data_IF_009661897491
#
_entry.id   IF_009661897491
#
_cell.length_a   1.000
_cell.length_b   1.000
_cell.length_c   1.000
_cell.angle_alpha   90.00
_cell.angle_beta   90.00
_cell.angle_gamma   90.00
#
_symmetry.space_group_name_H-M   'P 1'
#
loop_
_entity.id
_entity.type
_entity.pdbx_description
1 polymer ?
#
# COMPACT_ATOMS: atom_id res chain seq x y z
N UNK A 1 -7.63 14.63 -4.46
CA UNK A 1 -8.63 13.84 -5.38
C UNK A 1 -10.08 14.28 -5.59
N UNK A 2 -10.44 14.48 -6.78
CA UNK A 2 -12.12 14.08 -6.48
C UNK A 2 -13.21 12.47 -6.23
N UNK A 3 -13.39 12.72 -5.05
CA UNK A 3 -13.95 11.33 -4.76
C UNK A 3 -15.41 11.03 -4.76
N UNK A 4 -15.69 9.98 -5.68
CA UNK A 4 -17.43 9.78 -6.13
C UNK A 4 -17.28 8.32 -5.59
N UNK A 5 -18.69 8.51 -4.50
CA UNK A 5 -18.85 7.47 -3.89
C UNK A 5 -20.42 6.99 -4.63
N UNK A 6 -20.40 6.21 -5.20
CA UNK A 6 -20.88 5.38 -6.20
C UNK A 6 -21.85 4.28 -5.26
N UNK A 7 -23.10 5.01 -4.52
CA UNK A 7 -24.09 4.31 -3.79
C UNK A 7 -24.52 3.20 -4.69
N UNK A 8 -24.15 1.97 -4.21
CA UNK A 8 -24.89 0.72 -5.17
C UNK A 8 -25.22 0.85 -6.59
N UNK A 9 -24.51 0.20 -7.68
CA UNK A 9 -24.65 0.72 -9.29
C UNK A 9 -26.21 0.23 -9.61
N UNK A 10 -26.60 1.23 -9.92
CA UNK A 10 -28.38 1.57 -9.83
C UNK A 10 -29.08 0.38 -10.88
N UNK A 11 -29.88 -0.01 -9.99
CA UNK A 11 -31.12 -0.62 -10.20
C UNK A 11 -32.15 -1.08 -9.28
N UNK A 12 -33.18 -1.38 -9.24
CA UNK A 12 -34.14 -2.00 -7.78
C UNK A 12 -33.11 -3.37 -7.63
N UNK A 13 -32.72 -3.72 -6.65
CA UNK A 13 -32.54 -4.84 -5.84
C UNK A 13 -31.36 -5.75 -6.69
N UNK A 14 -30.52 -5.64 -7.12
CA UNK A 14 -29.59 -6.04 -7.78
C UNK A 14 -28.75 -6.99 -7.46
N UNK A 15 -28.18 -6.27 -6.06
CA UNK A 15 -27.05 -7.39 -5.19
C UNK A 15 -27.57 -7.30 -3.94
N UNK A 16 -26.63 -8.01 -2.94
CA UNK A 16 -27.57 -8.19 -1.49
C UNK A 16 -26.90 -6.97 -1.08
N UNK A 17 -28.27 -7.38 0.24
CA UNK A 17 -28.23 -6.09 1.36
C UNK A 17 -27.06 -5.48 1.89
N UNK A 18 -26.51 -6.69 2.14
CA UNK A 18 -25.16 -6.43 2.93
C UNK A 18 -24.19 -7.72 2.81
N UNK A 19 -22.60 -7.59 2.65
CA UNK A 19 -21.80 -8.49 2.51
C UNK A 19 -21.56 -9.22 3.86
N UNK A 20 -21.57 -10.61 3.75
CA UNK A 20 -21.60 -11.54 5.32
C UNK A 20 -20.88 -12.32 4.95
N UNK A 21 -20.86 -12.95 4.08
CA UNK A 21 -19.27 -13.86 3.24
C UNK A 21 -19.15 -13.80 1.79
N UNK A 22 -18.49 -15.08 1.38
CA UNK A 22 -17.98 -14.71 -0.23
C UNK A 22 -18.85 -15.12 -1.01
N UNK A 23 -20.04 -15.48 -1.05
CA UNK A 23 -21.00 -15.79 -2.16
C UNK A 23 -21.72 -14.44 -1.67
N UNK A 24 -22.07 -13.47 -1.01
CA UNK A 24 -22.96 -12.47 -1.57
C UNK A 24 -21.62 -11.25 -1.88
N UNK A 25 -20.36 -11.69 -1.92
CA UNK A 25 -19.18 -10.99 -2.58
C UNK A 25 -18.80 -10.92 -3.50
N UNK A 26 -19.02 -12.16 -4.04
CA UNK A 26 -19.09 -13.13 -5.56
C UNK A 26 -20.15 -12.29 -5.92
N UNK A 27 -21.51 -12.46 -5.70
CA UNK A 27 -22.65 -11.52 -6.18
C UNK A 27 -22.81 -10.39 -6.76
N UNK A 28 -22.43 -9.47 -5.61
CA UNK A 28 -21.88 -7.84 -5.80
C UNK A 28 -20.96 -7.94 -6.80
N UNK A 29 -20.45 -8.51 -6.85
CA UNK A 29 -19.00 -8.13 -8.22
C UNK A 29 -19.73 -8.43 -9.86
N UNK A 30 -20.75 -9.46 -9.50
CA UNK A 30 -21.43 -10.07 -10.77
C UNK A 30 -22.04 -8.26 -10.90
N UNK A 31 -23.05 -8.25 -10.33
CA UNK A 31 -24.17 -7.03 -10.38
C UNK A 31 -23.45 -5.31 -10.62
N UNK A 32 -22.13 -5.40 -10.15
CA UNK A 32 -21.30 -4.19 -10.10
C UNK A 32 -20.67 -3.70 -11.25
N UNK A 33 -19.83 -5.00 -12.04
CA UNK A 33 -19.16 -5.27 -12.82
C UNK A 33 -19.37 -4.66 -14.22
N UNK A 34 -20.62 -4.73 -14.33
CA UNK A 34 -21.58 -4.37 -15.49
C UNK A 34 -21.54 -2.51 -16.13
N UNK A 35 -21.97 -2.26 -14.41
CA UNK A 35 -22.66 -0.90 -14.29
C UNK A 35 -20.87 0.03 -14.95
N UNK A 36 -19.66 -0.39 -13.75
CA UNK A 36 -18.71 -0.30 -14.28
C UNK A 36 -18.02 -0.61 -15.14
N UNK A 37 -18.09 -1.28 -16.33
CA UNK A 37 -17.46 -1.63 -17.59
C UNK A 37 -18.69 -0.16 -18.46
N UNK A 38 -19.44 -0.40 -18.64
CA UNK A 38 -20.46 0.28 -19.30
C UNK A 38 -19.99 2.17 -19.43
N UNK A 39 -19.67 2.41 -17.83
CA UNK A 39 -20.07 4.06 -17.86
C UNK A 39 -19.31 4.51 -16.99
N UNK A 40 -18.04 3.70 -16.25
CA UNK A 40 -17.20 4.03 -15.11
C UNK A 40 -15.81 3.72 -15.47
N UNK A 41 -15.50 2.83 -16.32
CA UNK A 41 -14.09 2.44 -16.24
C UNK A 41 -13.05 3.43 -16.98
N UNK A 42 -13.55 4.43 -18.00
CA UNK A 42 -12.79 5.58 -18.96
C UNK A 42 -12.78 6.71 -17.96
N UNK A 43 -14.44 7.03 -16.86
CA UNK A 43 -14.65 8.31 -16.72
C UNK A 43 -13.74 8.35 -15.40
N UNK A 44 -12.82 7.28 -14.63
CA UNK A 44 -12.25 7.66 -13.84
C UNK A 44 -10.67 7.12 -13.83
N UNK A 45 -9.96 7.71 -12.87
CA UNK A 45 -8.37 7.36 -12.88
C UNK A 45 -7.54 6.30 -11.75
N UNK A 46 -8.81 5.80 -11.22
CA UNK A 46 -8.40 4.55 -9.62
C UNK A 46 -9.89 4.43 -9.43
N UNK A 47 -9.67 3.06 -8.53
CA UNK A 47 -10.80 2.46 -8.08
C UNK A 47 -10.52 1.51 -7.03
N UNK A 48 -11.11 2.06 -5.71
CA UNK A 48 -11.15 1.70 -4.38
C UNK A 48 -12.57 0.63 -4.20
N UNK A 49 -12.51 -0.49 -3.93
CA UNK A 49 -13.26 -1.70 -3.56
C UNK A 49 -13.62 -1.43 -2.12
N UNK A 50 -14.50 -0.74 -1.69
CA UNK A 50 -14.75 -0.44 -0.28
C UNK A 50 -15.23 -1.71 0.55
N UNK A 51 -15.05 -2.86 0.16
CA UNK A 51 -15.75 -4.13 0.76
C UNK A 51 -14.48 -4.32 2.10
N UNK A 52 -14.39 -5.04 2.97
CA UNK A 52 -13.62 -5.44 4.03
C UNK A 52 -13.20 -6.90 3.55
N UNK A 53 -12.82 -7.42 2.45
CA UNK A 53 -12.59 -8.98 2.47
C UNK A 53 -11.71 -9.31 0.66
N UNK A 54 -11.26 -10.56 0.66
CA UNK A 54 -10.44 -10.84 -0.76
C UNK A 54 -11.53 -10.78 -1.89
N UNK A 55 -12.10 -9.24 -1.93
CA UNK A 55 -13.15 -9.51 -2.89
C UNK A 55 -12.76 -9.34 -4.12
N UNK A 56 -13.41 -10.43 -5.13
CA UNK A 56 -13.75 -10.76 -6.60
C UNK A 56 -13.22 -9.48 -7.49
N UNK A 57 -14.17 -8.17 -7.41
CA UNK A 57 -14.62 -7.16 -8.30
C UNK A 57 -12.91 -6.42 -8.07
N UNK A 58 -11.94 -6.79 -7.02
CA UNK A 58 -10.76 -6.19 -6.91
C UNK A 58 -9.75 -7.15 -8.43
N UNK A 59 -9.59 -8.27 -8.46
CA UNK A 59 -8.69 -8.71 -10.29
C UNK A 59 -9.70 -8.62 -10.72
N UNK A 60 -10.97 -8.47 -11.20
CA UNK A 60 -11.67 -8.81 -11.65
C UNK A 60 -11.21 -6.98 -12.59
N UNK A 61 -11.62 -6.16 -11.83
CA UNK A 61 -11.11 -4.47 -12.16
C UNK A 61 -9.48 -4.93 -12.69
N UNK A 62 -8.96 -5.68 -12.13
CA UNK A 62 -7.43 -5.03 -12.83
C UNK A 62 -7.36 -5.78 -14.10
N UNK A 63 -7.76 -6.82 -14.38
CA UNK A 63 -8.16 -7.68 -15.91
C UNK A 63 -8.85 -6.88 -17.05
N UNK A 64 -9.37 -5.80 -16.55
CA UNK A 64 -10.20 -4.87 -17.36
C UNK A 64 -9.25 -4.24 -18.34
N UNK A 65 -9.29 -4.49 -20.02
CA UNK A 65 -8.83 -3.66 -20.56
C UNK A 65 -8.23 -2.54 -20.43
N UNK A 66 -9.11 -1.68 -20.33
CA UNK A 66 -9.22 -0.25 -20.30
C UNK A 66 -7.96 -0.06 -18.61
N UNK A 67 -7.97 -0.88 -17.65
CA UNK A 67 -7.12 -0.70 -16.68
C UNK A 67 -5.85 -0.64 -16.80
N UNK A 68 -6.07 -1.99 -17.54
CA UNK A 68 -4.88 -2.74 -17.67
C UNK A 68 -3.77 -1.64 -19.11
N UNK A 69 -4.49 -0.92 -19.73
CA UNK A 69 -3.80 -0.19 -21.09
C UNK A 69 -3.64 1.39 -20.44
N UNK A 70 -4.46 1.62 -19.37
CA UNK A 70 -4.15 3.40 -19.24
C UNK A 70 -3.58 2.98 -17.95
N UNK A 71 -2.86 1.82 -17.08
CA UNK A 71 -2.25 1.59 -16.09
C UNK A 71 -2.70 2.22 -14.61
N UNK A 72 -4.72 2.32 -14.74
CA UNK A 72 -5.08 2.50 -13.66
C UNK A 72 -5.09 1.88 -12.52
N UNK A 73 -4.65 2.54 -11.13
CA UNK A 73 -4.72 1.65 -9.66
C UNK A 73 -5.53 1.39 -9.40
N UNK A 74 -5.87 -0.10 -8.81
CA UNK A 74 -7.30 -0.47 -8.34
C UNK A 74 -6.51 -1.26 -6.97
N UNK A 75 -7.61 -1.14 -6.18
CA UNK A 75 -7.25 -1.55 -4.85
C UNK A 75 -8.43 -1.84 -3.95
N UNK A 76 -8.42 -2.98 -3.14
CA UNK A 76 -9.60 -2.83 -1.98
C UNK A 76 -8.71 -2.01 -0.62
N UNK A 77 -10.01 -2.38 0.44
CA UNK A 77 -9.77 -1.60 1.56
C UNK A 77 -9.34 -2.18 2.06
N UNK A 78 -9.40 -3.69 1.66
CA UNK A 78 -8.66 -4.94 2.97
C UNK A 78 -7.40 -5.01 2.57
N UNK A 79 -7.19 -4.98 0.79
CA UNK A 79 -5.18 -4.82 0.50
C UNK A 79 -4.51 -3.75 1.41
N UNK A 80 -5.30 -2.87 1.46
CA UNK A 80 -4.80 -1.13 1.63
C UNK A 80 -4.18 -1.31 3.31
N UNK A 81 -5.09 -1.73 3.88
CA UNK A 81 -4.76 -1.17 5.19
C UNK A 81 -3.81 -2.59 5.88
N UNK A 82 -3.60 -3.85 4.98
CA UNK A 82 -2.71 -4.79 5.47
C UNK A 82 -1.70 -4.65 4.84
N UNK A 83 -1.37 -3.79 3.72
CA UNK A 83 -0.14 -3.45 3.39
C UNK A 83 0.07 -1.98 3.93
N UNK A 84 -0.31 -1.31 4.54
CA UNK A 84 -0.68 0.00 5.39
C UNK A 84 -0.12 -0.66 6.61
N UNK A 85 -0.58 -1.58 7.29
CA UNK A 85 0.13 -1.98 8.66
C UNK A 85 1.33 -2.66 8.47
N UNK A 86 1.19 -3.08 7.62
CA UNK A 86 2.68 -3.98 7.47
C UNK A 86 3.90 -3.05 7.34
N UNK A 87 3.59 -1.84 6.50
CA UNK A 87 4.89 -0.35 6.59
C UNK A 87 5.14 -0.23 7.81
N UNK A 88 3.80 0.60 8.60
CA UNK A 88 4.10 1.47 9.69
C UNK A 88 4.41 0.59 10.93
N UNK A 89 4.62 -0.65 10.89
CA UNK A 89 4.85 -1.45 12.41
C UNK A 89 6.06 -1.94 12.62
N UNK A 90 6.97 -2.03 13.68
CA UNK A 90 8.16 -2.33 13.35
C UNK A 90 8.13 -3.43 13.18
N UNK A 91 9.57 -4.37 12.95
CA UNK A 91 9.60 -6.18 11.94
C UNK A 91 9.33 -6.69 13.01
N UNK A 92 9.16 -6.74 14.52
CA UNK A 92 9.05 -7.66 15.28
C UNK A 92 7.71 -7.69 15.49
N UNK A 93 6.71 -6.51 15.48
CA UNK A 93 5.95 -6.32 15.83
C UNK A 93 4.80 -7.24 14.71
N UNK A 94 3.13 -7.38 14.90
CA UNK A 94 2.43 -7.80 14.24
C UNK A 94 1.11 -6.80 13.84
N UNK A 95 0.50 -7.10 13.00
CA UNK A 95 -0.52 -6.09 12.77
C UNK A 95 -2.32 -7.14 12.54
N UNK A 96 -3.32 -7.21 13.69
CA UNK A 96 -4.57 -8.02 12.87
C UNK A 96 -5.80 -7.03 12.72
N UNK A 97 -6.69 -7.57 12.71
CA UNK A 97 -8.04 -7.34 12.09
C UNK A 97 -9.20 -7.07 13.16
N UNK A 98 -10.15 -6.42 13.50
CA UNK A 98 -11.26 -6.27 14.19
C UNK A 98 -12.07 -6.17 13.24
N UNK A 99 -12.89 -7.38 13.41
CA UNK A 99 -13.93 -7.40 12.08
C UNK A 99 -15.41 -7.53 12.97
N UNK A 100 -16.68 -7.87 11.88
CA UNK A 100 -17.99 -8.14 12.66
C UNK A 100 -18.03 -8.88 13.08
N UNK A 101 -18.84 -10.30 11.86
CA UNK A 101 -18.86 -11.61 12.63
C UNK A 101 -18.25 -12.78 12.73
N UNK A 102 -18.68 -13.38 13.30
CA UNK A 102 -17.33 -15.02 13.94
C UNK A 102 -17.20 -15.69 12.73
N UNK A 103 -18.03 -16.01 11.43
CA UNK A 103 -17.12 -16.05 10.31
C UNK A 103 -16.03 -15.45 9.24
N UNK A 104 -15.97 -14.39 9.98
CA UNK A 104 -15.16 -13.58 9.13
C UNK A 104 -13.79 -13.86 9.99
N UNK A 105 -13.46 -14.22 10.85
CA UNK A 105 -12.00 -15.02 11.55
C UNK A 105 -11.27 -16.11 10.67
N UNK A 106 -12.16 -16.86 10.19
CA UNK A 106 -11.68 -18.04 8.94
C UNK A 106 -11.39 -17.22 8.28
N UNK A 107 -12.38 -16.35 7.67
CA UNK A 107 -12.48 -16.38 5.81
C UNK A 107 -11.07 -14.93 6.05
N UNK A 108 -11.55 -13.61 6.82
CA UNK A 108 -10.56 -12.78 6.73
C UNK A 108 -8.48 -13.35 7.23
N UNK A 109 -8.31 -14.52 7.58
CA UNK A 109 -7.49 -15.17 8.08
C UNK A 109 -6.57 -15.99 6.78
N UNK A 110 -7.28 -16.60 6.30
CA UNK A 110 -7.55 -17.04 5.23
C UNK A 110 -7.19 -16.33 3.38
N UNK A 111 -8.08 -15.11 3.96
CA UNK A 111 -7.70 -13.83 2.86
C UNK A 111 -6.01 -13.20 3.18
N UNK A 112 -5.63 -13.52 4.28
CA UNK A 112 -4.66 -12.54 4.44
C UNK A 112 -3.34 -13.86 4.11
N UNK A 113 -3.37 -14.86 4.41
CA UNK A 113 -2.43 -15.83 4.03
C UNK A 113 -2.65 -15.81 2.31
N UNK A 114 -3.35 -15.94 1.84
CA UNK A 114 -3.46 -15.72 0.07
C UNK A 114 -2.96 -14.42 -0.18
N UNK A 115 -3.25 -13.56 0.31
CA UNK A 115 -3.00 -12.04 0.12
C UNK A 115 -1.14 -11.95 0.62
N UNK A 116 -0.99 -12.50 1.76
CA UNK A 116 0.98 -12.62 1.34
C UNK A 116 1.72 -13.93 1.34
N UNK A 117 0.99 -14.81 0.05
CA UNK A 117 1.51 -15.53 -0.55
C UNK A 117 1.75 -16.99 0.52
N UNK A 118 1.07 -16.91 1.96
CA UNK A 118 1.81 -18.08 2.93
C UNK A 118 0.90 -19.18 3.16
N UNK A 119 0.47 -19.39 2.58
CA UNK A 119 -1.06 -20.62 2.54
C UNK A 119 -0.51 -22.09 1.81
N UNK A 120 0.85 -21.79 1.22
CA UNK A 120 1.11 -22.96 0.57
C UNK A 120 2.36 -23.79 1.70
N UNK A 121 1.72 -24.69 2.42
CA UNK A 121 2.44 -25.33 2.54
C UNK A 121 3.52 -25.01 3.98
N UNK A 122 3.37 -23.22 4.67
CA UNK A 122 4.20 -22.64 5.09
C UNK A 122 3.78 -22.25 6.99
N UNK A 123 4.56 -21.75 7.75
CA UNK A 123 3.96 -21.31 8.67
C UNK A 123 3.07 -20.16 8.27
N UNK A 124 1.93 -19.79 9.33
CA UNK A 124 1.23 -18.79 9.46
C UNK A 124 1.78 -17.39 9.34
N UNK A 125 1.70 -16.59 8.68
CA UNK A 125 2.79 -15.09 8.52
C UNK A 125 2.80 -14.64 10.19
N UNK A 126 4.14 -14.99 10.45
CA UNK A 126 4.61 -14.30 12.32
C UNK A 126 4.48 -12.81 12.26
N UNK A 127 4.00 -11.96 11.12
CA UNK A 127 3.49 -10.57 11.06
C UNK A 127 2.06 -10.23 11.76
N UNK A 128 1.54 -11.85 11.43
CA UNK A 128 -0.37 -11.83 11.34
C UNK A 128 -0.65 -12.66 12.77
N UNK A 129 -1.54 -11.63 13.27
CA UNK A 129 -1.54 -11.80 14.99
C UNK A 129 -3.13 -12.36 15.11
N UNK A 130 -3.71 -12.56 13.91
CA UNK A 130 -5.29 -13.12 13.65
C UNK A 130 -6.42 -12.05 13.66
N UNK A 131 -7.43 -12.28 13.29
CA UNK A 131 -8.87 -11.38 13.19
C UNK A 131 -9.38 -11.65 14.57
N UNK A 132 -9.92 -10.90 14.82
CA UNK A 132 -11.16 -10.78 16.13
C UNK A 132 -12.15 -10.32 15.75
N UNK A 133 -13.46 -10.93 16.64
CA UNK A 133 -14.85 -10.07 15.92
C UNK A 133 -15.83 -9.69 17.21
N UNK A 134 -16.89 -8.37 16.99
CA UNK A 134 -17.44 -8.48 17.79
C UNK A 134 -18.39 -9.37 18.37
N UNK A 135 -18.85 -9.91 17.22
CA UNK A 135 -19.70 -11.20 17.24
C UNK A 135 -20.82 -10.19 16.56
N UNK A 136 -21.21 -8.83 16.18
CA UNK A 136 -22.44 -8.61 15.80
C UNK A 136 -22.47 -8.77 14.16
N UNK A 137 -23.05 -8.83 13.10
CA UNK A 137 -23.30 -8.88 11.50
C UNK A 137 -23.01 -7.22 11.28
N UNK A 138 -22.91 -6.92 9.96
CA UNK A 138 -22.89 -5.81 9.55
C UNK A 138 -23.71 -4.45 9.20
N UNK A 139 -25.13 -5.15 9.68
CA UNK A 139 -26.42 -4.40 9.51
C UNK A 139 -26.44 -3.71 11.38
N UNK A 140 -26.26 -4.99 11.73
CA UNK A 140 -26.40 -4.85 13.26
C UNK A 140 -25.09 -3.63 13.51
N UNK A 141 -24.06 -3.56 13.41
CA UNK A 141 -23.26 -2.42 13.43
C UNK A 141 -23.99 -1.11 13.49
N UNK A 142 -25.11 -0.83 12.65
CA UNK A 142 -25.50 0.44 12.30
C UNK A 142 -26.76 0.34 13.20
N UNK A 143 -27.85 -0.53 13.30
CA UNK A 143 -29.02 -0.33 13.84
C UNK A 143 -28.84 -0.55 15.90
N UNK A 144 -27.62 -1.03 16.11
CA UNK A 144 -27.56 -1.64 17.23
C UNK A 144 -27.17 -0.04 18.47
N UNK A 145 -27.21 -0.38 19.87
CA UNK A 145 -27.11 1.00 20.44
C UNK A 145 -25.74 1.22 20.79
N UNK A 146 -25.17 2.63 20.24
CA UNK A 146 -24.32 2.61 20.46
C UNK A 146 -22.71 2.21 21.38
N UNK A 147 -23.64 2.29 22.44
CA UNK A 147 -22.95 1.34 24.03
C UNK A 147 -22.48 0.26 24.16
N UNK A 148 -23.67 -0.43 23.17
CA UNK A 148 -22.99 -1.86 23.12
C UNK A 148 -22.16 -2.33 21.63
N UNK A 149 -22.48 -1.40 20.77
CA UNK A 149 -20.90 -1.41 19.82
C UNK A 149 -19.82 -1.36 20.21
N UNK A 150 -20.15 -0.22 21.01
CA UNK A 150 -18.47 0.05 21.86
C UNK A 150 -18.51 -0.79 22.84
N UNK A 151 -18.83 -1.47 23.36
CA UNK A 151 -18.45 -2.27 24.30
C UNK A 151 -18.10 -3.86 23.60
N UNK A 152 -18.55 -4.14 22.30
CA UNK A 152 -18.24 -5.29 21.51
C UNK A 152 -16.95 -5.11 20.64
N UNK A 153 -16.67 -3.70 20.55
CA UNK A 153 -15.56 -3.32 19.75
C UNK A 153 -14.16 -3.44 20.88
N UNK A 154 -14.94 -2.78 21.61
CA UNK A 154 -13.57 -2.78 23.10
C UNK A 154 -13.49 -4.63 23.12
N UNK A 155 -14.11 -4.84 23.32
CA UNK A 155 -13.52 -6.47 23.86
C UNK A 155 -13.10 -7.15 22.78
N UNK A 156 -13.38 -6.96 21.34
CA UNK A 156 -12.91 -7.67 20.72
C UNK A 156 -11.03 -7.00 19.91
N UNK A 157 -11.37 -5.89 20.57
CA UNK A 157 -9.83 -5.30 20.04
C UNK A 157 -8.86 -5.64 21.45
N UNK A 158 -9.57 -5.72 22.60
CA UNK A 158 -8.46 -5.87 24.03
C UNK A 158 -8.24 -7.64 23.80
N UNK A 159 -8.87 -8.86 23.57
CA UNK A 159 -8.77 -9.68 22.86
C UNK A 159 -7.23 -10.05 21.86
N UNK A 160 -7.17 -9.36 21.05
CA UNK A 160 -6.79 -9.15 19.95
C UNK A 160 -5.29 -8.37 20.27
N UNK A 161 -5.40 -7.10 21.03
CA UNK A 161 -4.21 -7.20 21.60
C UNK A 161 -3.43 -7.42 22.76
N UNK A 162 -4.45 -8.59 23.15
CA UNK A 162 -3.36 -9.90 24.65
C UNK A 162 -2.56 -10.93 23.71
N UNK A 163 -2.64 -10.78 22.53
CA UNK A 163 -1.73 -11.94 21.65
C UNK A 163 -0.70 -11.18 21.22
N UNK A 164 0.09 -10.08 22.32
CA UNK A 164 1.83 -10.24 21.96
C UNK A 164 1.46 -8.75 21.41
N UNK A 165 2.95 -8.81 21.01
CA UNK A 165 3.21 -7.62 19.74
C UNK A 165 2.53 -6.90 19.24
N UNK A 166 0.98 -6.45 19.28
CA UNK A 166 0.53 -5.88 18.06
C UNK A 166 0.80 -4.36 17.89
N UNK A 167 1.38 -4.53 16.93
CA UNK A 167 1.81 -2.96 16.48
C UNK A 167 0.73 -2.18 15.69
N UNK A 168 -0.32 -2.57 15.13
CA UNK A 168 -1.40 -2.11 14.40
C UNK A 168 -2.55 -3.12 14.25
N UNK A 169 -3.67 -2.43 14.28
CA UNK A 169 -5.08 -3.04 14.51
C UNK A 169 -6.02 -1.98 12.95
N UNK A 170 -6.26 -3.32 12.31
CA UNK A 170 -7.03 -2.81 10.81
C UNK A 170 -8.42 -2.82 11.35
N UNK A 171 -9.58 -2.01 10.77
CA UNK A 171 -10.78 -1.63 11.02
C UNK A 171 -11.46 -2.99 9.96
N UNK A 172 -11.90 -3.53 10.40
CA UNK A 172 -12.03 -4.71 9.62
C UNK A 172 -13.41 -5.31 9.04
N UNK A 173 -13.91 -3.32 8.43
CA UNK A 173 -15.55 -3.25 8.03
C UNK A 173 -15.66 -2.17 7.61
N UNK A 174 -16.03 -1.60 6.03
CA UNK A 174 -16.29 -0.67 5.48
C UNK A 174 -17.23 0.56 6.55
N UNK A 175 -17.98 -0.13 7.45
CA UNK A 175 -18.78 0.55 8.55
C UNK A 175 -18.34 1.29 9.94
N UNK A 176 -17.08 0.15 9.75
CA UNK A 176 -16.43 0.76 11.01
C UNK A 176 -15.19 2.15 10.85
N UNK A 177 -15.54 2.22 9.48
CA UNK A 177 -14.41 4.06 9.65
C UNK A 177 -14.95 5.13 10.51
N UNK A 178 -14.32 5.33 10.90
CA UNK A 178 -14.37 6.79 12.51
C UNK A 178 -14.13 6.07 13.29
N UNK A 179 -14.35 4.97 13.56
CA UNK A 179 -14.33 4.31 15.22
C UNK A 179 -13.09 4.08 15.28
N UNK A 180 -11.90 4.92 15.24
CA UNK A 180 -10.47 4.52 15.78
C UNK A 180 -10.35 5.13 17.35
N UNK A 181 -11.45 6.17 17.80
CA UNK A 181 -11.44 6.07 19.67
C UNK A 181 -12.01 5.43 19.96
N UNK A 182 -12.48 3.96 19.54
CA UNK A 182 -13.00 3.01 20.38
C UNK A 182 -12.28 1.96 20.48
N UNK A 183 -11.26 1.63 19.34
CA UNK A 183 -10.31 1.01 19.57
C UNK A 183 -9.14 1.45 20.24
N UNK A 184 -8.98 2.61 19.81
CA UNK A 184 -7.80 3.38 20.57
C UNK A 184 -8.14 3.32 22.81
N UNK A 185 -9.56 3.32 23.03
CA UNK A 185 -9.53 3.69 24.46
C UNK A 185 -9.06 1.73 25.21
N UNK A 186 -9.45 1.05 24.35
CA UNK A 186 -9.57 -0.38 24.71
C UNK A 186 -8.39 -1.06 24.36
N UNK A 187 -6.98 -0.14 23.51
CA UNK A 187 -5.63 -0.19 23.31
C UNK A 187 -5.14 0.26 25.14
N UNK A 188 -5.31 1.50 25.53
CA UNK A 188 -5.01 1.85 26.39
C UNK A 188 -5.34 1.63 27.75
N UNK A 189 -6.92 0.70 28.09
CA UNK A 189 -7.31 0.06 29.30
C UNK A 189 -6.58 -1.26 29.13
N UNK A 190 -6.28 -1.81 27.83
CA UNK A 190 -5.48 -3.27 28.05
C UNK A 190 -3.83 -2.92 28.10
N UNK A 191 -3.44 -2.22 27.36
CA UNK A 191 -1.88 -2.43 27.88
C UNK A 191 -1.40 -0.89 28.95
N UNK A 192 -2.44 -0.47 28.80
CA UNK A 192 -1.64 1.40 29.81
C UNK A 192 -1.38 2.24 27.90
N UNK A 193 -1.65 3.01 28.61
CA UNK A 193 -1.49 4.29 28.19
C UNK A 193 -0.39 4.99 27.16
N UNK A 194 0.79 4.31 27.69
CA UNK A 194 2.02 4.27 26.68
C UNK A 194 2.38 3.38 25.17
N UNK A 195 1.85 1.94 25.60
CA UNK A 195 1.60 0.83 25.01
C UNK A 195 0.43 1.07 23.92
N UNK A 196 -0.57 1.38 24.17
CA UNK A 196 -1.81 1.62 23.81
C UNK A 196 -1.94 2.80 23.12
N UNK A 197 -1.04 3.96 23.66
CA UNK A 197 -1.09 4.97 22.54
C UNK A 197 0.32 5.02 20.85
N UNK A 198 0.86 3.53 21.39
CA UNK A 198 1.67 3.11 19.92
C UNK A 198 1.36 2.64 19.08
N UNK A 199 -0.06 1.40 19.39
CA UNK A 199 -0.55 0.89 18.67
C UNK A 199 -1.72 1.62 17.18
N UNK A 200 -1.05 1.30 15.70
CA UNK A 200 -1.46 2.22 15.05
C UNK A 200 -3.31 1.83 14.75
N UNK A 201 -3.94 2.33 14.16
CA UNK A 201 -5.42 2.19 14.10
C UNK A 201 -5.53 2.16 12.43
N UNK A 202 -6.13 1.43 11.18
CA UNK A 202 -5.64 0.81 10.30
C UNK A 202 -7.28 1.17 9.31
N UNK A 203 -7.59 2.41 9.33
CA UNK A 203 -9.25 2.33 8.08
C UNK A 203 -8.37 1.96 7.30
N UNK A 204 -9.14 1.17 6.31
CA UNK A 204 -8.74 0.74 4.96
C UNK A 204 -9.44 1.65 3.80
N UNK A 205 -10.49 2.28 4.28
CA UNK A 205 -10.74 3.43 3.22
C UNK A 205 -9.44 4.43 3.43
N UNK A 206 -9.56 5.26 4.66
CA UNK A 206 -8.57 5.92 4.31
C UNK A 206 -6.87 5.68 3.88
N UNK A 207 -6.65 3.95 4.16
CA UNK A 207 -5.46 3.65 3.66
C UNK A 207 -5.33 3.61 2.16
N UNK A 208 -6.72 3.15 1.39
CA UNK A 208 -6.71 2.72 0.37
C UNK A 208 -6.81 4.06 -0.64
N UNK A 209 -7.73 5.01 0.00
CA UNK A 209 -7.61 6.23 -0.82
C UNK A 209 -6.04 7.17 -0.53
N UNK A 210 -5.57 7.11 0.23
CA UNK A 210 -4.03 7.92 0.12
C UNK A 210 -3.29 6.63 -0.57
N UNK A 211 -3.50 5.51 -0.73
CA UNK A 211 -2.37 4.22 -1.63
C UNK A 211 -2.90 4.63 -3.44
N UNK A 212 -4.10 5.30 -3.23
CA UNK A 212 -4.67 5.45 -4.67
C UNK A 212 -3.93 6.80 -5.38
N UNK A 213 -3.94 7.91 -4.28
CA UNK A 213 -3.42 8.98 -4.23
C UNK A 213 -1.84 9.19 -4.57
N UNK A 214 -1.64 8.33 -3.68
CA UNK A 214 0.09 7.38 -3.88
C UNK A 214 0.45 7.14 -5.43
N UNK A 215 -0.36 5.76 -5.58
CA UNK A 215 -0.28 4.78 -7.00
C UNK A 215 -0.31 6.06 -8.50
N UNK A 216 -1.80 7.16 -8.29
CA UNK A 216 -1.93 7.55 -9.29
C UNK A 216 -0.76 8.80 -9.88
N UNK A 217 -0.40 9.22 -8.41
CA UNK A 217 0.75 11.08 -8.39
C UNK A 217 1.94 9.69 -9.64
N UNK A 218 2.06 10.79 -10.84
CA UNK A 218 3.17 9.76 -11.80
C UNK A 218 4.79 10.06 -11.38
N UNK A 219 5.12 9.32 -10.26
CA UNK A 219 6.63 9.24 -10.28
C UNK A 219 7.11 8.19 -11.28
N UNK A 220 6.17 7.64 -11.74
CA UNK A 220 6.36 6.12 -12.69
C UNK A 220 7.33 7.30 -14.12
N UNK A 221 5.96 8.61 -14.74
CA UNK A 221 6.64 9.09 -15.47
C UNK A 221 7.84 10.38 -15.41
N UNK A 222 7.85 10.32 -13.91
CA UNK A 222 9.18 11.56 -13.64
C UNK A 222 10.35 10.68 -12.92
N UNK A 223 10.80 9.70 -12.63
CA UNK A 223 11.64 8.89 -12.47
C UNK A 223 12.34 9.02 -14.71
N UNK A 224 11.92 9.58 -15.17
CA UNK A 224 12.65 9.82 -16.23
C UNK A 224 14.22 9.12 -16.26
N UNK A 225 14.62 8.64 -16.53
CA UNK A 225 16.48 8.01 -16.79
C UNK A 225 16.87 9.18 -17.23
N UNK A 226 16.65 9.85 -17.76
CA UNK A 226 17.24 11.38 -18.76
C UNK A 226 16.89 11.98 -17.80
N UNK A 227 16.37 12.55 -16.60
CA UNK A 227 16.32 13.56 -15.76
C UNK A 227 17.71 13.39 -14.53
N UNK A 228 18.01 12.16 -14.59
CA UNK A 228 18.86 11.64 -13.94
C UNK A 228 20.43 11.73 -15.10
N UNK A 229 20.07 10.92 -16.05
CA UNK A 229 20.94 11.19 -16.71
C UNK A 229 21.77 12.26 -17.27
N UNK A 230 20.61 13.44 -18.27
CA UNK A 230 21.40 14.39 -18.73
C UNK A 230 22.00 15.40 -18.13
N UNK A 231 21.62 15.66 -17.02
CA UNK A 231 22.71 16.73 -15.88
C UNK A 231 24.36 15.51 -15.92
N UNK A 232 24.10 14.30 -15.49
CA UNK A 232 25.34 13.77 -15.42
C UNK A 232 25.84 13.76 -16.65
N UNK A 233 25.84 13.73 -18.03
CA UNK A 233 26.39 13.73 -19.20
C UNK A 233 27.11 15.28 -19.48
N UNK A 234 25.93 16.29 -19.07
CA UNK A 234 26.75 17.68 -19.47
C UNK A 234 27.49 18.13 -18.24
N UNK A 235 27.12 17.56 -16.75
CA UNK A 235 28.59 17.67 -15.90
C UNK A 235 29.95 16.87 -16.82
N UNK A 236 29.83 15.74 -17.21
CA UNK A 236 30.81 14.46 -17.72
C UNK A 236 31.46 15.92 -18.98
N UNK A 237 30.71 16.42 -19.67
CA UNK A 237 31.26 16.97 -20.71
C UNK A 237 32.18 18.59 -20.63
N UNK A 238 31.62 18.94 -19.50
CA UNK A 238 32.75 19.92 -18.45
C UNK A 238 34.17 19.35 -18.34
N UNK A 239 34.22 18.29 -17.75
CA UNK A 239 36.05 17.66 -17.05
C UNK A 239 36.50 16.54 -17.92
N UNK A 240 37.48 17.03 -18.45
CA UNK A 240 38.35 16.09 -18.52
C UNK A 240 38.57 14.88 -17.40
N UNK A 241 37.62 14.16 -17.75
CA UNK A 241 37.89 12.96 -16.96
C UNK A 241 38.93 11.36 -17.70
N UNK A 242 39.32 11.14 -17.71
CA UNK A 242 40.13 10.03 -18.30
C UNK A 242 39.12 8.63 -18.68
N UNK A 243 39.23 8.64 -19.67
CA UNK A 243 38.22 8.01 -20.85
C UNK A 243 38.47 6.51 -20.44
N UNK A 244 39.45 5.84 -20.04
CA UNK A 244 39.35 4.60 -19.51
C UNK A 244 38.88 3.63 -18.36
N UNK A 245 37.97 4.72 -17.51
CA UNK A 245 37.68 4.39 -16.20
C UNK A 245 36.15 3.99 -16.31
N UNK A 246 35.61 4.97 -17.18
CA UNK A 246 33.81 4.91 -17.59
C UNK A 246 33.80 4.24 -18.66
N UNK A 247 34.22 3.51 -19.60
CA UNK A 247 34.31 2.51 -20.29
C UNK A 247 34.50 1.10 -19.93
N UNK A 248 35.08 0.83 -18.97
CA UNK A 248 35.04 -0.16 -18.29
C UNK A 248 33.95 -0.11 -17.47
N UNK A 249 33.16 0.70 -16.30
CA UNK A 249 32.28 0.27 -16.09
C UNK A 249 31.11 0.32 -16.68
N UNK A 250 30.82 1.18 -17.77
CA UNK A 250 30.02 1.19 -19.09
C UNK A 250 29.76 -0.23 -19.01
N UNK A 251 30.99 -1.03 -19.48
CA UNK A 251 30.91 -2.15 -19.87
C UNK A 251 30.70 -3.36 -18.77
N UNK A 252 31.13 -3.22 -17.79
CA UNK A 252 30.62 -4.05 -16.49
C UNK A 252 29.33 -3.80 -16.43
N UNK A 253 28.48 -2.49 -16.60
CA UNK A 253 27.10 -2.69 -16.44
C UNK A 253 26.49 -3.25 -17.39
N UNK A 254 26.70 -3.37 -18.83
CA UNK A 254 26.44 -3.93 -19.41
C UNK A 254 26.67 -5.42 -19.90
N UNK A 255 27.43 -5.68 -19.38
CA UNK A 255 27.90 -7.13 -19.58
C UNK A 255 27.37 -7.64 -18.12
N UNK A 256 26.38 -7.29 -16.97
CA UNK A 256 25.88 -7.22 -16.18
C UNK A 256 24.43 -7.74 -16.43
N UNK A 257 24.21 -7.15 -17.11
CA UNK A 257 22.68 -6.98 -17.94
C UNK A 257 22.80 -7.82 -18.46
N UNK A 258 23.62 -8.40 -20.04
CA UNK A 258 23.40 -9.12 -20.67
C UNK A 258 23.55 -10.49 -20.58
N UNK A 259 24.47 -10.81 -19.85
CA UNK A 259 24.81 -12.71 -18.60
C UNK A 259 24.06 -12.66 -17.52
N UNK A 260 22.52 -13.19 -17.42
CA UNK A 260 21.85 -13.72 -16.52
C UNK A 260 22.68 -14.46 -15.82
N UNK A 261 22.99 -14.24 -14.21
CA UNK A 261 23.20 -15.52 -13.34
C UNK A 261 24.42 -15.78 -12.85
N UNK A 262 24.34 -15.70 -11.39
CA UNK A 262 25.74 -16.49 -10.09
C UNK A 262 27.04 -16.51 -11.16
N UNK A 263 27.74 -15.55 -10.07
CA UNK A 263 29.40 -15.93 -9.92
C UNK A 263 30.14 -14.54 -9.09
N UNK A 264 29.15 -13.81 -7.74
CA UNK A 264 30.05 -12.92 -6.88
C UNK A 264 30.48 -13.43 -5.88
N UNK A 265 31.69 -13.82 -5.96
CA UNK A 265 32.46 -14.42 -4.83
C UNK A 265 34.07 -14.22 -5.05
N UNK A 266 34.41 -13.99 -6.03
CA UNK A 266 35.94 -13.85 -6.19
C UNK A 266 36.40 -12.37 -6.64
N UNK A 267 35.51 -11.54 -6.98
CA UNK A 267 35.89 -10.39 -7.15
C UNK A 267 36.42 -9.00 -6.14
N UNK A 268 35.69 -9.42 -4.88
CA UNK A 268 35.89 -8.82 -3.44
C UNK A 268 37.41 -8.25 -2.89
N UNK A 269 38.49 -9.07 -3.53
CA UNK A 269 39.53 -9.14 -2.63
C UNK A 269 40.45 -8.05 -3.43
N UNK A 270 40.11 -7.97 -4.64
CA UNK A 270 41.34 -7.10 -5.70
C UNK A 270 40.75 -5.05 -5.49
N UNK A 271 39.64 -5.00 -5.06
CA UNK A 271 38.35 -3.78 -4.89
C UNK A 271 39.32 -3.20 -3.56
N UNK A 272 39.24 -4.30 -2.96
CA UNK A 272 39.56 -3.41 -1.24
C UNK A 272 41.24 -2.96 -1.15
N UNK A 273 41.98 -3.99 -1.97
CA UNK A 273 43.66 -2.61 -2.23
C UNK A 273 43.30 -1.41 -3.15
N UNK A 274 42.69 -1.14 -3.68
CA UNK A 274 42.72 0.13 -4.85
C UNK A 274 41.81 1.58 -3.89
N UNK A 275 41.04 0.46 -2.88
CA UNK A 275 40.96 2.13 -2.81
C UNK A 275 41.44 2.40 -1.49
N UNK A 276 41.81 1.63 -0.95
CA UNK A 276 43.24 2.21 0.46
C UNK A 276 44.08 3.20 0.03
N UNK A 277 44.59 2.92 -1.26
CA UNK A 277 45.43 4.17 -2.19
C UNK A 277 44.23 5.53 -2.22
N UNK A 278 43.25 5.71 -2.35
CA UNK A 278 42.68 6.54 -3.37
C UNK A 278 42.02 7.52 -1.96
N UNK A 279 42.15 7.02 -0.83
CA UNK A 279 41.64 7.95 0.43
C UNK A 279 43.00 8.70 1.24
N UNK A 280 44.07 8.47 0.84
CA UNK A 280 45.28 9.04 1.45
C UNK A 280 45.29 10.17 0.19
N UNK A 281 45.43 10.61 -0.90
CA UNK A 281 45.01 11.26 -1.90
C UNK A 281 43.71 12.06 -1.53
N UNK A 282 43.18 12.26 -1.02
CA UNK A 282 41.41 13.09 -0.85
C UNK A 282 41.89 14.04 0.63
N UNK A 283 43.16 13.74 1.70
CA UNK A 283 43.46 14.35 2.94
C UNK A 283 44.05 15.70 2.59
N UNK A 284 44.88 15.61 1.27
CA UNK A 284 45.41 16.93 0.80
C UNK A 284 44.69 18.12 0.28
N UNK A 285 43.97 18.30 -0.02
CA UNK A 285 43.39 19.31 -0.52
C UNK A 285 41.68 20.22 -0.26
N UNK A 286 42.04 21.02 0.53
CA UNK A 286 41.10 21.98 0.77
C UNK A 286 41.85 23.52 0.72
N UNK A 287 40.57 25.13 1.11
CA UNK A 287 39.77 24.87 0.50
C UNK A 287 39.44 26.04 -0.76
N UNK A 288 38.64 26.64 -1.19
CA UNK A 288 38.01 27.80 -1.09
C UNK A 288 36.92 28.08 -2.99
N UNK A 289 35.77 28.75 -2.66
CA UNK A 289 34.93 29.44 -3.32
C UNK A 289 33.46 29.12 -3.69
N UNK A 290 32.87 30.12 -3.07
CA UNK A 290 31.18 30.33 -3.18
C UNK A 290 31.24 31.22 -4.26
N UNK A 291 29.91 30.58 -5.44
CA UNK A 291 29.46 31.54 -6.25
C UNK A 291 27.97 30.97 -6.60
N UNK A 292 27.17 32.16 -6.59
CA UNK A 292 25.39 31.28 -7.01
C UNK A 292 25.36 31.41 -8.27
N UNK A 293 24.58 30.37 -8.66
CA UNK A 293 23.69 30.35 -10.19
C UNK A 293 22.26 30.30 -9.81
N UNK A 294 21.27 31.20 -10.41
CA UNK A 294 20.24 31.59 -10.66
C UNK A 294 19.96 30.94 -12.17
N UNK A 295 19.33 30.00 -12.35
CA UNK A 295 18.52 29.39 -13.80
C UNK A 295 17.03 29.70 -13.60
N UNK A 296 16.69 30.55 -14.31
CA UNK A 296 15.13 30.48 -14.69
C UNK A 296 14.86 29.17 -16.15
N UNK A 297 13.96 28.31 -15.39
CA UNK A 297 13.19 27.28 -16.22
C UNK A 297 11.93 27.73 -16.34
N UNK A 298 12.29 28.49 -17.83
CA UNK A 298 10.51 28.45 -18.66
C UNK A 298 10.53 27.05 -18.99
N UNK A 299 9.37 26.31 -18.41
CA UNK A 299 8.69 25.01 -18.07
C UNK A 299 7.31 25.72 -18.34
N UNK A 300 6.79 25.27 -19.28
CA UNK A 300 4.96 25.44 -19.03
C UNK A 300 4.03 24.47 -18.12
N UNK A 301 3.73 25.27 -16.78
CA UNK A 301 3.45 24.15 -15.34
C UNK A 301 2.03 24.10 -16.23
N UNK A 302 1.68 22.85 -17.01
CA UNK A 302 0.44 22.44 -17.33
C UNK A 302 -0.23 22.28 -15.79
N UNK A 303 -1.21 22.76 -15.50
CA UNK A 303 -1.73 22.38 -13.90
C UNK A 303 -2.48 21.20 -13.76
N UNK A 304 -2.41 20.08 -12.96
CA UNK A 304 -2.36 18.61 -12.72
C UNK A 304 -3.52 18.76 -12.93
N UNK A 305 -4.05 18.13 -13.66
CA UNK A 305 -5.49 17.42 -13.76
C UNK A 305 -5.84 16.67 -12.42
N UNK A 306 -6.95 17.23 -12.03
CA UNK A 306 -7.50 16.62 -10.59
C UNK A 306 -7.79 15.48 -10.68
N UNK A 307 -7.34 14.29 -10.54
CA UNK A 307 -8.10 12.68 -10.32
C UNK A 307 -9.11 12.91 -10.16
N UNK A 308 -9.44 11.96 -10.69
CA UNK A 308 -10.90 11.40 -9.84
C UNK A 308 -11.02 9.86 -9.80
N UNK A 309 -11.11 9.46 -8.54
CA UNK A 309 -11.12 8.22 -7.87
C UNK A 309 -12.72 7.79 -7.60
N UNK A 310 -12.71 6.36 -8.25
CA UNK A 310 -14.24 5.97 -7.73
C UNK A 310 -14.04 5.10 -6.41
N UNK A 311 -14.90 5.32 -5.45
CA UNK A 311 -15.16 4.41 -4.24
C UNK A 311 -16.64 3.40 -4.61
N UNK A 312 -15.92 2.39 -4.77
CA UNK A 312 -17.15 1.14 -5.25
C UNK A 312 -17.80 0.84 -3.41
N UNK A 313 -18.87 1.18 -3.38
CA UNK A 313 -19.20 0.30 -2.08
C UNK A 313 -20.15 -0.62 -2.30
#
# INVERSE_FOLDING_TARGET
>A
MGLMWTKGFGGKHAGPKSINNEDDAAESAIHCLPALQKDYLSKYDGFLVACYSQHPLVPKLKDEKEITTSGKPVTGIFEASVATSLQIIHPSEKFGIVSTGKVWEVVLTEAVETYLGTSRGGDVSKRFAGVETTGLNATELHDMPQDEVRKRMKEATKRLVGKGDVGAICLGCAGMAGMDEMVREACIEELGEDKGKRVRIVDGVTAGVAWLEGAYCECTNYINFDLILTPMLKAFKSRRFCIPLVVIITLITLTAIGLGIWRIVLFTHAVRRQIHHSVTLLRAASPEHSASLHTTATGTFVAPRRAKAAVLI
#
